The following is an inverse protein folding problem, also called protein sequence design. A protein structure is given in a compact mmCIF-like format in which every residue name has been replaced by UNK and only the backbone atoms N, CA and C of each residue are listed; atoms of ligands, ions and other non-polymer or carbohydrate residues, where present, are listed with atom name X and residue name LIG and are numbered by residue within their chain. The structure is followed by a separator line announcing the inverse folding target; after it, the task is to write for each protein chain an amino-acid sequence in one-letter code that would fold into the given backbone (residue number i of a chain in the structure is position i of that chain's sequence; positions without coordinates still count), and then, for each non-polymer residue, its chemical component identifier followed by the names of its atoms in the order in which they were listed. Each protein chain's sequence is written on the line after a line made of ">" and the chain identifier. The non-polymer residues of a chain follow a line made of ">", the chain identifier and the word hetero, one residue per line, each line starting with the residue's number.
data_IF_195075269372
#
_entry.id   IF_195075269372
#
_cell.length_a   1.000
_cell.length_b   1.000
_cell.length_c   1.000
_cell.angle_alpha   90.00
_cell.angle_beta   90.00
_cell.angle_gamma   90.00
#
_symmetry.space_group_name_H-M   'P 1'
#
loop_
_entity.id
_entity.type
_entity.pdbx_description
1 polymer ?
#
# COMPACT_ATOMS: atom_id res chain seq x y z
N UNK A 1 3.01 -5.17 33.52
CA UNK A 1 1.94 -5.86 33.35
C UNK A 1 0.50 -4.77 33.46
N UNK A 2 0.12 -4.62 32.33
CA UNK A 2 -0.07 -3.28 32.05
C UNK A 2 -1.90 -3.58 30.82
N UNK A 3 -2.90 -3.53 31.49
CA UNK A 3 -4.00 -4.13 31.13
C UNK A 3 -5.11 -3.58 31.63
N UNK A 4 -5.26 -2.20 31.33
CA UNK A 4 -6.65 -1.73 31.91
C UNK A 4 -6.39 -0.33 31.54
N UNK A 5 -6.30 0.79 30.69
CA UNK A 5 -6.82 2.07 30.66
C UNK A 5 -7.50 2.63 29.97
N UNK A 6 -8.05 1.63 29.10
CA UNK A 6 -9.19 1.46 27.81
C UNK A 6 -10.19 1.11 27.96
N UNK A 7 -10.89 1.45 29.55
CA UNK A 7 -12.19 1.42 29.81
C UNK A 7 -13.04 2.82 30.31
N UNK A 8 -12.44 3.47 30.49
CA UNK A 8 -12.78 5.02 30.82
C UNK A 8 -13.80 5.62 29.57
N UNK A 9 -14.84 6.21 30.10
CA UNK A 9 -16.00 6.83 29.23
C UNK A 9 -15.40 8.07 28.30
N UNK A 10 -14.33 8.47 28.89
CA UNK A 10 -13.53 9.94 28.64
C UNK A 10 -13.04 9.35 27.34
N UNK A 11 -12.10 8.19 27.50
CA UNK A 11 -11.08 7.32 26.77
C UNK A 11 -12.13 6.77 25.20
N UNK A 12 -13.51 6.86 25.77
CA UNK A 12 -14.30 6.27 24.31
C UNK A 12 -14.69 7.81 23.37
N UNK A 13 -14.86 9.24 24.23
CA UNK A 13 -15.39 9.74 23.84
C UNK A 13 -14.35 11.07 23.09
N UNK A 14 -13.39 10.63 23.41
CA UNK A 14 -11.84 11.38 23.07
C UNK A 14 -11.24 10.20 21.94
N UNK A 15 -11.83 8.63 22.06
CA UNK A 15 -11.19 7.97 20.82
C UNK A 15 -11.87 7.73 19.56
N UNK A 16 -13.17 8.74 18.93
CA UNK A 16 -13.47 9.02 17.59
C UNK A 16 -12.29 10.19 17.31
N UNK A 17 -10.81 9.50 17.17
CA UNK A 17 -10.08 10.32 16.40
C UNK A 17 -10.47 9.03 14.74
N UNK A 18 -10.82 9.35 14.03
CA UNK A 18 -10.75 8.31 12.42
C UNK A 18 -10.25 7.33 13.03
N UNK A 19 -10.53 6.10 12.45
CA UNK A 19 -9.42 4.86 12.52
C UNK A 19 -8.07 5.39 11.31
N UNK A 20 -6.86 6.21 12.05
CA UNK A 20 -5.94 6.43 11.62
C UNK A 20 -5.13 5.22 11.19
N UNK A 21 -4.88 5.19 9.62
CA UNK A 21 -4.13 4.56 9.47
C UNK A 21 -2.50 4.73 9.61
N UNK A 22 -1.93 3.88 10.80
CA UNK A 22 -1.08 4.35 11.32
C UNK A 22 -0.18 3.61 10.80
N UNK A 23 0.70 4.25 9.70
CA UNK A 23 2.04 3.42 9.74
C UNK A 23 2.79 3.01 10.34
N UNK A 24 2.93 1.81 10.46
CA UNK A 24 4.15 0.97 11.19
C UNK A 24 5.58 0.47 10.97
N UNK A 25 5.35 0.94 9.01
CA UNK A 25 6.98 0.62 8.41
C UNK A 25 6.55 1.50 7.44
N UNK A 26 7.85 2.15 7.27
CA UNK A 26 7.91 2.60 6.01
C UNK A 26 9.62 2.62 5.42
N UNK A 27 9.80 2.27 4.20
CA UNK A 27 11.18 2.25 3.66
C UNK A 27 10.69 3.09 1.63
N UNK A 28 11.64 4.16 2.03
CA UNK A 28 11.70 4.62 1.20
C UNK A 28 12.93 4.39 0.15
N UNK A 29 13.80 4.21 -0.89
CA UNK A 29 15.05 3.70 -1.42
C UNK A 29 15.03 4.88 -2.25
N UNK A 30 15.65 6.06 -2.14
CA UNK A 30 15.28 7.32 -3.51
C UNK A 30 17.01 6.99 -3.99
N UNK A 31 16.58 7.69 -5.68
CA UNK A 31 18.02 8.70 -5.82
C UNK A 31 17.67 9.36 -6.30
N UNK A 32 18.73 10.52 -6.68
CA UNK A 32 18.30 11.92 -7.23
C UNK A 32 19.58 12.14 -8.03
N UNK A 33 18.93 12.70 -9.40
CA UNK A 33 20.10 13.10 -10.65
C UNK A 33 19.19 13.92 -11.11
N UNK A 34 19.60 15.09 -11.67
CA UNK A 34 19.16 16.01 -12.88
C UNK A 34 18.07 16.72 -12.55
N UNK A 35 17.54 16.50 -10.96
CA UNK A 35 16.00 17.27 -10.91
C UNK A 35 15.41 16.32 -10.60
N UNK A 36 15.42 15.07 -10.79
CA UNK A 36 14.68 14.05 -11.03
C UNK A 36 14.92 13.31 -9.95
N UNK A 37 14.05 13.43 -8.53
CA UNK A 37 13.15 12.05 -7.33
C UNK A 37 13.28 10.93 -8.43
N UNK A 38 13.96 9.68 -8.07
CA UNK A 38 13.32 8.16 -8.05
C UNK A 38 12.87 7.92 -6.92
N UNK A 39 11.90 7.26 -7.02
CA UNK A 39 11.50 6.28 -5.42
C UNK A 39 11.61 4.68 -6.30
N UNK A 40 12.57 4.05 -5.96
CA UNK A 40 12.34 2.38 -5.89
C UNK A 40 12.39 1.36 -4.97
N UNK A 41 11.50 0.68 -5.33
CA UNK A 41 10.47 -0.23 -4.43
C UNK A 41 10.26 0.14 -2.82
N UNK A 42 9.35 1.28 -3.19
CA UNK A 42 9.15 2.03 -2.01
C UNK A 42 8.02 0.73 -0.87
N UNK A 43 8.06 0.60 -0.05
CA UNK A 43 6.92 0.15 0.52
C UNK A 43 6.39 0.68 2.31
N UNK A 44 5.20 0.82 2.32
CA UNK A 44 4.97 1.06 3.84
C UNK A 44 3.41 0.34 4.72
N UNK A 45 3.17 0.31 5.43
CA UNK A 45 2.15 -0.28 6.00
C UNK A 45 1.89 -0.31 7.14
N UNK A 46 0.86 -1.48 7.61
CA UNK A 46 0.61 -1.65 9.04
C UNK A 46 0.49 -2.98 9.25
N UNK A 47 -0.52 -3.92 10.33
CA UNK A 47 -0.44 -5.16 10.68
C UNK A 47 -2.05 -5.65 9.37
N UNK A 48 -2.68 -4.48 8.93
CA UNK A 48 -3.68 -4.53 7.89
C UNK A 48 -3.59 -4.55 6.61
N UNK A 49 -2.57 -3.39 6.26
CA UNK A 49 -2.77 -3.29 4.97
C UNK A 49 -1.13 -3.02 4.63
N UNK A 50 -0.51 -3.41 3.28
CA UNK A 50 0.55 -2.83 2.52
C UNK A 50 0.38 -2.20 1.47
N UNK A 51 1.47 -1.27 1.21
CA UNK A 51 1.50 -0.49 -0.10
C UNK A 51 2.75 -0.64 -0.38
N UNK A 52 2.66 -0.49 -1.77
CA UNK A 52 4.22 -0.22 -2.49
C UNK A 52 3.82 0.94 -3.73
N UNK A 53 4.93 1.53 -3.78
CA UNK A 53 5.16 2.76 -4.46
C UNK A 53 6.72 3.06 -5.12
N UNK A 54 6.60 3.22 -6.52
CA UNK A 54 7.46 3.32 -7.61
C UNK A 54 7.40 4.39 -8.48
N UNK A 55 8.50 5.41 -9.14
CA UNK A 55 8.69 6.17 -9.94
C UNK A 55 9.70 7.70 -9.52
N UNK A 56 8.78 8.15 -10.88
CA UNK A 56 10.13 9.40 -11.08
C UNK A 56 8.64 10.71 -10.58
N UNK A 57 9.36 11.98 -9.83
CA UNK A 57 9.35 13.07 -9.24
C UNK A 57 10.47 14.02 -9.69
N UNK A 58 9.86 14.38 -10.78
CA UNK A 58 10.37 16.07 -11.58
C UNK A 58 10.46 16.89 -10.84
N UNK A 59 11.41 17.54 -10.06
CA UNK A 59 11.27 18.57 -9.10
C UNK A 59 11.62 19.89 -10.02
N UNK A 60 12.52 19.81 -10.89
CA UNK A 60 12.80 21.15 -11.88
C UNK A 60 11.25 21.37 -12.92
N UNK A 61 10.54 20.35 -13.03
CA UNK A 61 9.42 20.58 -13.95
C UNK A 61 8.20 20.65 -13.41
N UNK A 62 7.87 19.93 -12.07
CA UNK A 62 7.19 20.12 -10.93
C UNK A 62 6.03 18.82 -11.95
N UNK A 63 6.18 17.49 -11.62
CA UNK A 63 6.17 16.99 -12.24
C UNK A 63 6.15 15.20 -11.51
N UNK A 64 5.41 14.86 -11.51
CA UNK A 64 5.37 13.13 -11.00
C UNK A 64 4.60 12.11 -12.22
N UNK A 65 5.31 10.87 -12.09
CA UNK A 65 4.55 9.75 -12.36
C UNK A 65 5.11 8.75 -11.79
N UNK A 66 4.40 8.04 -11.19
CA UNK A 66 4.30 7.05 -9.79
C UNK A 66 3.10 5.95 -9.87
N UNK A 67 3.48 4.86 -9.58
CA UNK A 67 2.78 3.44 -9.68
C UNK A 67 2.84 2.91 -8.37
N UNK A 68 1.72 2.52 -7.88
CA UNK A 68 1.71 1.83 -6.65
C UNK A 68 0.16 0.63 -6.70
N UNK A 69 0.95 -0.35 -5.97
CA UNK A 69 -0.12 -1.53 -5.22
C UNK A 69 0.09 -1.30 -3.78
N UNK A 70 -1.53 -1.60 -3.34
CA UNK A 70 -2.07 -1.76 -2.10
C UNK A 70 -2.30 -2.80 -1.84
N UNK A 71 -2.41 -3.74 -1.22
CA UNK A 71 -2.41 -5.58 -0.31
C UNK A 71 -2.83 -4.89 0.86
N UNK A 72 -4.34 -6.11 1.07
CA UNK A 72 -4.55 -6.05 2.40
C UNK A 72 -3.96 -7.46 3.15
N UNK A 73 -2.98 -7.66 4.19
CA UNK A 73 -2.06 -8.33 4.51
C UNK A 73 -2.86 -9.64 5.16
N UNK A 74 -3.73 -9.82 5.71
CA UNK A 74 -4.53 -10.72 5.28
C UNK A 74 -4.52 -12.18 4.18
N UNK A 75 -3.90 -10.96 3.00
CA UNK A 75 -3.95 -11.41 1.60
C UNK A 75 -2.36 -12.90 1.71
N UNK A 76 -1.48 -12.63 2.40
CA UNK A 76 -0.45 -13.37 2.48
C UNK A 76 -0.44 -14.77 2.92
N UNK A 77 -1.13 -14.47 4.29
CA UNK A 77 -1.36 -16.22 5.01
C UNK A 77 -2.25 -16.83 3.98
N UNK A 78 -2.09 -16.42 2.45
CA UNK A 78 -2.64 -17.43 1.32
C UNK A 78 -2.09 -17.81 0.34
N UNK A 79 -0.71 -17.15 0.38
CA UNK A 79 0.40 -17.64 -0.97
C UNK A 79 1.60 -18.46 -0.15
N UNK A 80 1.85 -19.56 -1.04
CA UNK A 80 3.04 -20.50 -0.93
C UNK A 80 4.28 -19.28 -1.02
N UNK A 81 5.21 -19.25 -0.74
CA UNK A 81 6.57 -18.68 -1.08
C UNK A 81 6.59 -17.40 -0.22
N UNK A 82 7.92 -16.86 0.54
CA UNK A 82 8.92 -15.82 1.48
C UNK A 82 8.88 -14.68 0.53
N UNK A 83 8.73 -13.44 0.40
CA UNK A 83 9.89 -12.32 0.39
C UNK A 83 10.10 -11.25 1.05
N UNK A 84 11.85 -11.14 1.77
CA UNK A 84 11.62 -9.87 2.16
C UNK A 84 12.38 -8.54 0.98
N UNK A 85 12.02 -7.65 1.17
CA UNK A 85 12.13 -6.43 0.26
C UNK A 85 11.37 -6.34 -1.30
N UNK A 86 10.42 -5.74 -0.81
CA UNK A 86 9.11 -5.53 -1.92
C UNK A 86 9.46 -5.65 -3.45
N UNK A 87 10.08 -6.34 -4.17
CA UNK A 87 10.64 -6.28 -5.41
C UNK A 87 10.52 -7.66 -6.50
N UNK A 88 9.39 -8.53 -6.54
CA UNK A 88 8.97 -9.70 -7.42
C UNK A 88 7.51 -9.64 -7.29
N UNK A 89 6.40 -8.66 -7.70
CA UNK A 89 5.00 -9.63 -8.08
C UNK A 89 5.12 -10.96 -8.25
N UNK A 90 3.99 -11.62 -7.31
CA UNK A 90 4.06 -12.96 -6.77
C UNK A 90 3.43 -13.36 -8.55
N UNK A 91 3.90 -14.76 -8.77
CA UNK A 91 3.70 -15.67 -9.52
C UNK A 91 2.20 -16.31 -9.37
N UNK A 92 1.44 -16.61 -9.99
CA UNK A 92 0.44 -17.19 -10.12
C UNK A 92 0.34 -18.75 -10.09
N UNK A 93 -0.37 -19.04 -9.10
CA UNK A 93 -0.13 -20.83 -9.04
C UNK A 93 -2.32 -20.15 -10.02
N UNK A 94 -2.81 -21.21 -10.51
CA UNK A 94 -3.78 -21.21 -11.45
C UNK A 94 -5.25 -20.79 -10.56
N UNK A 95 -5.24 -21.19 -9.08
CA UNK A 95 -6.14 -20.83 -8.40
C UNK A 95 -6.01 -19.97 -7.15
N UNK A 96 -4.99 -19.58 -7.15
CA UNK A 96 -4.79 -18.61 -6.08
C UNK A 96 -4.64 -17.30 -6.19
N UNK A 97 -5.36 -16.64 -6.96
CA UNK A 97 -5.42 -14.83 -7.25
C UNK A 97 -5.63 -14.42 -6.14
N UNK A 98 -5.12 -13.01 -6.62
CA UNK A 98 -4.32 -12.05 -5.81
C UNK A 98 -5.66 -10.63 -5.48
N UNK A 99 -5.64 -10.71 -3.78
CA UNK A 99 -6.02 -9.15 -3.76
C UNK A 99 -4.81 -8.20 -3.49
N UNK A 100 -5.02 -7.40 -4.65
CA UNK A 100 -4.00 -6.57 -4.95
C UNK A 100 -5.11 -5.14 -5.48
N UNK A 101 -4.38 -4.13 -5.01
CA UNK A 101 -5.44 -2.54 -5.97
C UNK A 101 -4.10 -1.75 -6.74
N UNK A 102 -3.75 -1.50 -8.07
CA UNK A 102 -3.15 -0.34 -8.49
C UNK A 102 -3.57 0.73 -8.59
N UNK A 103 -3.08 1.25 -8.50
CA UNK A 103 -2.81 3.16 -8.70
C UNK A 103 -1.85 3.73 -9.27
N UNK A 104 -2.23 4.42 -9.83
CA UNK A 104 -1.35 5.49 -10.28
C UNK A 104 -1.60 7.16 -9.91
N UNK A 105 0.09 8.20 -9.64
CA UNK A 105 -0.31 9.21 -9.88
C UNK A 105 0.34 9.83 -11.24
N UNK A 106 0.00 11.02 -11.58
CA UNK A 106 0.66 11.16 -13.02
C UNK A 106 0.46 13.15 -12.94
N UNK A 107 1.21 13.56 -13.26
CA UNK A 107 0.70 15.01 -14.56
C UNK A 107 1.91 16.41 -13.05
N UNK A 108 1.44 17.42 -12.39
CA UNK A 108 1.88 18.38 -11.65
C UNK A 108 1.58 17.68 -10.51
N UNK A 109 2.99 17.93 -9.71
CA UNK A 109 2.85 17.57 -8.24
C UNK A 109 2.33 18.80 -7.41
N UNK A 110 1.86 19.51 -7.62
CA UNK A 110 1.09 20.22 -6.93
C UNK A 110 -0.88 20.15 -7.13
N UNK A 111 -0.81 19.32 -8.01
CA UNK A 111 -2.48 18.70 -8.43
C UNK A 111 -2.10 17.47 -9.22
N UNK A 112 -1.82 16.31 -8.66
CA UNK A 112 -1.63 15.09 -9.18
C UNK A 112 -2.89 14.49 -10.05
N UNK A 113 -2.85 13.79 -11.29
CA UNK A 113 -4.33 13.02 -11.35
C UNK A 113 -3.80 12.06 -11.03
N UNK A 114 -4.91 11.56 -9.91
CA UNK A 114 -4.96 10.10 -9.38
C UNK A 114 -5.65 9.17 -10.20
N UNK A 115 -5.17 7.83 -10.70
CA UNK A 115 -6.54 7.35 -11.30
C UNK A 115 -5.95 5.30 -10.36
N UNK A 116 -7.05 4.97 -10.85
CA UNK A 116 -7.03 3.57 -10.39
C UNK A 116 -7.61 2.30 -11.13
N UNK A 117 -6.50 1.20 -11.20
CA UNK A 117 -7.19 0.47 -12.38
C UNK A 117 -8.16 -0.99 -11.28
N UNK A 118 -9.38 -1.02 -11.28
CA UNK A 118 -10.10 -1.43 -10.70
C UNK A 118 -9.91 -2.95 -11.67
N UNK A 119 -9.71 -3.21 -12.51
CA UNK A 119 -9.53 -4.60 -12.71
C UNK A 119 -7.85 -5.70 -12.04
N UNK A 120 -7.66 -4.62 -11.60
CA UNK A 120 -6.57 -5.15 -10.77
C UNK A 120 -6.63 -6.22 -9.64
N UNK A 121 -8.23 -6.12 -9.04
CA UNK A 121 -8.87 -7.00 -8.03
C UNK A 121 -8.98 -8.16 -8.38
N UNK A 122 -8.03 -8.92 -8.71
CA UNK A 122 -8.49 -9.82 -9.45
C UNK A 122 -8.31 -11.58 -8.47
N UNK A 123 -10.08 -11.55 -7.75
CA UNK A 123 -10.22 -13.07 -7.48
C UNK A 123 -11.31 -13.58 -7.74
N UNK A 124 -12.07 -13.89 -8.63
CA UNK A 124 -12.91 -15.23 -8.86
C UNK A 124 -12.66 -16.42 -8.24
N UNK A 125 -12.70 -16.38 -6.93
CA UNK A 125 -12.26 -17.65 -6.01
C UNK A 125 -12.51 -17.49 -5.09
N UNK A 126 -12.32 -16.55 -3.82
CA UNK A 126 -12.04 -16.31 -2.90
C UNK A 126 -13.39 -16.13 -2.54
N UNK A 127 -14.28 -15.06 -2.93
CA UNK A 127 -15.83 -14.89 -3.05
C UNK A 127 -16.70 -16.16 -2.82
N UNK A 128 -16.58 -17.30 -3.53
CA UNK A 128 -16.97 -18.55 -3.22
C UNK A 128 -16.68 -19.15 -1.77
N UNK A 129 -15.66 -18.75 -0.98
CA UNK A 129 -15.99 -19.40 0.74
C UNK A 129 -16.20 -18.54 1.75
N UNK A 130 -17.12 -17.44 1.27
CA UNK A 130 -18.28 -16.44 2.15
C UNK A 130 -19.56 -16.62 2.18
N UNK A 131 -19.67 -17.30 1.02
CA UNK A 131 -21.44 -17.49 1.17
C UNK A 131 -21.14 -19.09 0.66
#
# INVERSE_FOLDING_TARGET
>A
MLLARNLSLYGWLNGRKSPEFEVTHLSLPVSFSDGVLRIHDGSTGNDALGATLEGDIDLDHGKLDLDGTVVPIFAFNKLPGKLPGVGRLFSPEKNGGFLAMTFGLSGKLDKPDFHVNPYSVLLPGVLRKIF
#
